data_IF_296908032278
#
_entry.id   IF_296908032278
#
_cell.length_a   1.000
_cell.length_b   1.000
_cell.length_c   1.000
_cell.angle_alpha   90.00
_cell.angle_beta   90.00
_cell.angle_gamma   90.00
#
_symmetry.space_group_name_H-M   'P 1'
#
loop_
_entity.id
_entity.type
_entity.pdbx_description
1 polymer ?
#
# COMPACT_ATOMS: atom_id res chain seq x y z
N UNK A 1 16.05 6.81 -5.69
CA UNK A 1 16.68 5.64 -5.92
C UNK A 1 15.72 4.93 -7.20
N UNK A 2 16.00 4.65 -7.45
CA UNK A 2 15.29 3.51 -8.80
C UNK A 2 14.80 2.04 -8.51
N UNK A 3 13.46 1.88 -8.85
CA UNK A 3 13.39 0.63 -8.88
C UNK A 3 13.78 -0.35 -9.86
N UNK A 4 13.98 -1.87 -10.32
CA UNK A 4 14.35 -2.53 -11.04
C UNK A 4 13.48 -2.36 -11.90
N UNK A 5 13.75 -2.74 -13.27
CA UNK A 5 12.74 -2.82 -14.42
C UNK A 5 12.21 -4.03 -14.13
N UNK A 6 12.47 -5.20 -13.54
CA UNK A 6 11.68 -6.06 -12.85
C UNK A 6 11.05 -6.40 -12.35
N UNK A 7 11.05 -5.34 -11.00
CA UNK A 7 10.34 -4.79 -9.81
C UNK A 7 9.22 -4.09 -11.18
N UNK A 8 9.39 -3.02 -11.82
CA UNK A 8 8.16 -2.55 -12.30
C UNK A 8 7.55 -3.21 -12.96
N UNK A 9 8.11 -4.14 -13.38
CA UNK A 9 7.10 -4.92 -14.79
C UNK A 9 6.43 -5.95 -14.18
N UNK A 10 6.59 -6.24 -12.59
CA UNK A 10 5.79 -7.10 -12.31
C UNK A 10 5.32 -6.97 -10.82
N UNK A 11 5.52 -5.93 -10.23
CA UNK A 11 5.01 -5.45 -9.03
C UNK A 11 3.29 -4.98 -9.06
N UNK A 12 2.61 -5.37 -8.36
CA UNK A 12 1.65 -5.31 -8.07
C UNK A 12 1.03 -4.76 -6.66
N UNK A 13 0.04 -3.73 -6.60
CA UNK A 13 -0.26 -3.31 -4.98
C UNK A 13 -1.60 -3.65 -5.04
N UNK A 14 -2.00 -4.48 -3.33
CA UNK A 14 -3.27 -4.57 -3.02
C UNK A 14 -3.05 -4.20 -1.79
N UNK A 15 -4.78 -4.58 -1.39
CA UNK A 15 -5.34 -4.20 -0.34
C UNK A 15 -5.79 -5.49 -0.07
N UNK A 16 -5.60 -5.48 1.27
CA UNK A 16 -6.33 -6.60 2.26
C UNK A 16 -6.77 -6.10 3.30
N UNK A 17 -8.91 -6.81 2.92
CA UNK A 17 -9.69 -6.47 3.94
C UNK A 17 -9.68 -8.26 4.39
N UNK A 18 -9.82 -7.96 5.84
CA UNK A 18 -9.93 -9.27 6.15
C UNK A 18 -9.80 -9.44 8.16
N UNK A 19 -9.51 -10.27 9.00
CA UNK A 19 -9.65 -9.98 10.23
C UNK A 19 -8.35 -9.54 11.17
N UNK A 20 -8.73 -7.63 11.57
CA UNK A 20 -7.56 -6.99 11.74
C UNK A 20 -7.30 -5.56 10.68
N UNK A 21 -6.08 -5.05 10.81
CA UNK A 21 -6.19 -3.86 10.46
C UNK A 21 -5.89 -4.22 8.60
N UNK A 22 -6.80 -2.91 8.20
CA UNK A 22 -6.67 -3.17 6.36
C UNK A 22 -4.42 -2.92 6.40
N UNK A 23 -4.41 -4.06 5.51
CA UNK A 23 -2.63 -4.25 5.15
C UNK A 23 -2.81 -3.95 3.58
N UNK A 24 -2.22 -3.08 3.52
CA UNK A 24 -1.61 -2.87 2.29
C UNK A 24 -0.38 -3.61 1.82
N UNK A 25 -0.47 -4.50 0.72
CA UNK A 25 0.52 -5.67 -0.33
C UNK A 25 1.34 -5.66 -1.14
N UNK A 26 2.29 -5.42 -1.59
CA UNK A 26 2.93 -5.20 -2.64
C UNK A 26 3.77 -6.71 -2.46
N UNK A 27 3.37 -6.97 -3.95
CA UNK A 27 3.60 -8.42 -4.26
C UNK A 27 4.14 -8.38 -5.68
N UNK A 28 5.37 -9.47 -6.07
CA UNK A 28 5.59 -9.58 -7.42
C UNK A 28 5.05 -10.83 -8.22
N UNK A 29 4.58 -10.59 -9.68
CA UNK A 29 3.75 -11.33 -9.94
C UNK A 29 3.35 -11.27 -11.51
N UNK A 30 3.66 -12.31 -12.27
CA UNK A 30 3.48 -12.46 -13.81
C UNK A 30 2.13 -11.37 -14.26
N UNK A 31 0.71 -11.97 -13.36
CA UNK A 31 -0.27 -11.26 -13.99
C UNK A 31 -0.65 -10.53 -13.06
N UNK A 32 -2.43 -10.09 -12.73
CA UNK A 32 -3.28 -9.67 -11.85
C UNK A 32 -3.85 -10.87 -11.12
N UNK A 33 -4.58 -11.91 -11.55
CA UNK A 33 -4.85 -12.95 -10.91
C UNK A 33 -3.90 -13.91 -10.36
N UNK A 34 -2.51 -13.85 -10.53
CA UNK A 34 -1.61 -14.24 -9.88
C UNK A 34 -1.33 -13.90 -8.74
N UNK A 35 -1.41 -12.41 -8.77
CA UNK A 35 -1.04 -11.73 -7.72
C UNK A 35 -2.06 -11.68 -6.35
N UNK A 36 -3.05 -11.55 -7.08
CA UNK A 36 -4.51 -12.00 -6.00
C UNK A 36 -4.32 -13.29 -5.41
N UNK A 37 -3.96 -14.20 -6.02
CA UNK A 37 -3.80 -15.59 -5.69
C UNK A 37 -2.78 -15.54 -4.46
N UNK A 38 -1.59 -15.35 -5.25
CA UNK A 38 -0.50 -15.24 -4.34
C UNK A 38 -0.91 -14.63 -3.04
N UNK A 39 -1.34 -13.27 -3.20
CA UNK A 39 -1.43 -12.63 -1.95
C UNK A 39 -2.45 -13.11 -0.67
N UNK A 40 -3.76 -13.66 -1.31
CA UNK A 40 -4.87 -14.56 -0.81
C UNK A 40 -4.02 -15.37 0.14
N UNK A 41 -3.29 -16.78 -0.68
CA UNK A 41 -2.58 -17.36 0.10
C UNK A 41 -1.66 -17.58 1.30
N UNK A 42 -0.88 -16.27 1.36
CA UNK A 42 0.03 -15.65 2.32
C UNK A 42 -0.77 -14.86 3.61
N UNK A 43 -2.60 -14.38 3.18
CA UNK A 43 -2.30 -13.70 3.81
C UNK A 43 -3.57 -14.40 5.08
N UNK A 44 -3.96 -15.83 3.89
CA UNK A 44 -5.07 -17.04 4.69
C UNK A 44 -3.69 -17.77 5.68
N UNK A 45 -2.82 -17.69 5.13
CA UNK A 45 -1.37 -18.20 6.07
C UNK A 45 -1.00 -17.29 7.52
N UNK A 46 -0.64 -15.94 7.35
CA UNK A 46 -0.66 -15.13 8.23
C UNK A 46 -1.18 -15.15 9.50
N UNK A 47 -2.79 -14.95 9.13
CA UNK A 47 -3.93 -14.74 10.06
C UNK A 47 -4.71 -15.53 10.53
N UNK A 48 -4.59 -16.99 9.95
CA UNK A 48 -4.69 -18.26 10.49
C UNK A 48 -6.31 -18.51 10.45
N UNK A 49 -7.09 -17.97 9.15
CA UNK A 49 -8.86 -17.78 8.78
C UNK A 49 -8.83 -18.59 7.17
N UNK A 50 -10.03 -18.59 7.29
CA UNK A 50 -10.47 -19.02 5.79
C UNK A 50 -10.45 -18.06 4.79
N UNK A 51 -10.60 -18.83 3.75
CA UNK A 51 -10.68 -18.47 2.09
C UNK A 51 -11.92 -17.18 2.13
N UNK A 52 -12.73 -17.65 2.74
CA UNK A 52 -14.50 -16.32 2.52
C UNK A 52 -13.86 -15.32 3.66
N UNK A 53 -12.99 -15.82 4.69
CA UNK A 53 -12.59 -14.13 5.68
C UNK A 53 -11.94 -13.07 5.01
N UNK A 54 -11.34 -13.71 3.84
CA UNK A 54 -10.58 -12.52 2.80
C UNK A 54 -10.94 -12.23 1.88
N UNK A 55 -10.37 -10.87 1.59
CA UNK A 55 -10.69 -10.28 0.63
C UNK A 55 -9.61 -9.48 -0.56
N UNK A 56 -9.39 -9.06 -1.44
CA UNK A 56 -7.90 -8.56 -1.75
C UNK A 56 -8.89 -7.51 -2.96
N UNK A 57 -8.62 -6.29 -2.30
CA UNK A 57 -9.48 -5.24 -3.00
C UNK A 57 -7.91 -4.34 -3.79
N UNK A 58 -8.41 -3.21 -4.25
CA UNK A 58 -7.45 -1.79 -5.19
C UNK A 58 -6.08 -2.36 -5.33
N UNK A 59 -6.78 -3.73 -6.48
CA UNK A 59 -5.50 -4.53 -7.39
C UNK A 59 -4.92 -3.48 -8.66
N UNK A 60 -4.08 -2.95 -8.00
CA UNK A 60 -3.20 -1.96 -9.14
C UNK A 60 -1.66 -2.85 -9.23
N UNK A 61 -1.32 -2.33 -11.18
CA UNK A 61 0.20 -2.34 -11.15
C UNK A 61 0.70 -1.27 -10.80
N UNK A 62 2.43 -1.11 -11.20
CA UNK A 62 2.90 -0.42 -11.35
C UNK A 62 2.33 0.88 -12.04
N UNK A 63 2.43 0.84 -13.30
CA UNK A 63 1.82 1.70 -14.05
C UNK A 63 0.53 2.19 -13.15
N UNK A 64 -0.62 1.82 -13.09
CA UNK A 64 -1.68 2.34 -12.74
C UNK A 64 -1.21 2.79 -11.15
N UNK A 65 -0.47 2.81 -10.14
CA UNK A 65 0.15 3.52 -9.00
C UNK A 65 0.21 4.55 -9.60
N UNK A 66 1.51 4.31 -10.70
CA UNK A 66 2.23 5.70 -11.11
C UNK A 66 1.39 7.18 -11.82
N UNK A 67 0.34 6.49 -12.55
CA UNK A 67 -0.84 6.77 -12.78
C UNK A 67 -1.63 8.09 -11.75
N UNK A 68 -1.67 7.27 -10.63
CA UNK A 68 -2.87 7.81 -9.51
C UNK A 68 -1.59 8.63 -8.87
N UNK A 69 -0.28 8.50 -8.70
CA UNK A 69 0.22 9.48 -7.24
C UNK A 69 1.04 10.38 -8.32
N UNK A 70 1.13 11.55 -6.89
CA UNK A 70 1.68 12.93 -7.65
C UNK A 70 2.96 13.41 -7.00
N UNK A 71 3.44 12.45 -5.96
CA UNK A 71 5.15 12.81 -5.52
C UNK A 71 5.96 13.11 -6.53
N UNK A 72 7.00 14.19 -6.55
CA UNK A 72 7.69 14.93 -7.61
C UNK A 72 8.58 13.44 -7.86
N UNK A 73 8.98 12.88 -6.66
CA UNK A 73 10.22 11.79 -6.96
C UNK A 73 8.94 10.47 -7.44
N UNK A 74 9.04 9.97 -8.56
CA UNK A 74 8.28 8.82 -9.42
C UNK A 74 8.43 7.36 -8.33
N UNK A 75 9.26 6.62 -7.75
CA UNK A 75 9.76 6.03 -6.86
C UNK A 75 8.88 5.77 -5.65
N UNK A 76 8.32 7.05 -5.66
CA UNK A 76 7.77 7.05 -4.18
C UNK A 76 5.80 7.07 -4.34
N UNK A 77 5.79 7.59 -5.65
CA UNK A 77 4.42 7.58 -5.99
C UNK A 77 3.25 6.13 -5.75
N UNK A 78 4.44 5.03 -5.43
CA UNK A 78 3.17 3.76 -5.33
C UNK A 78 3.73 3.36 -4.15
N UNK A 79 3.74 4.51 -3.37
CA UNK A 79 3.62 4.35 -1.88
C UNK A 79 2.70 4.98 -1.29
N UNK A 80 1.64 6.37 -2.22
CA UNK A 80 0.70 6.78 -1.95
C UNK A 80 -0.47 5.86 -1.69
N UNK A 81 -1.29 6.17 -0.70
CA UNK A 81 -2.49 5.51 -0.42
C UNK A 81 -3.91 6.09 -0.43
N UNK A 82 -3.46 6.54 -1.63
CA UNK A 82 -4.85 7.40 -1.95
C UNK A 82 -6.24 6.55 -2.11
N UNK A 83 -6.01 5.27 -2.33
CA UNK A 83 -7.34 4.62 -1.83
C UNK A 83 -7.47 3.73 -0.60
N UNK A 84 -6.76 4.63 0.29
CA UNK A 84 -6.66 4.27 1.41
C UNK A 84 -7.82 5.19 2.32
N UNK A 85 -7.89 6.22 2.19
CA UNK A 85 -8.44 7.18 2.41
C UNK A 85 -9.59 7.96 2.35
N UNK A 86 -10.28 8.83 2.58
CA UNK A 86 -11.60 9.97 2.03
C UNK A 86 -11.11 10.80 0.61
N UNK A 87 -9.97 10.67 0.28
CA UNK A 87 -9.09 11.09 -0.93
C UNK A 87 -7.84 12.22 -0.14
N UNK A 88 -7.37 11.93 1.33
CA UNK A 88 -6.79 12.68 1.38
C UNK A 88 -4.89 11.55 1.27
N UNK A 89 -4.23 12.34 0.51
CA UNK A 89 -2.99 11.77 0.35
C UNK A 89 -2.04 11.13 1.36
N UNK A 90 -2.27 9.94 1.68
CA UNK A 90 -1.62 9.28 3.28
C UNK A 90 -0.65 8.33 2.62
N UNK A 91 0.52 8.58 2.94
CA UNK A 91 1.94 7.32 3.03
C UNK A 91 1.29 6.28 3.80
N UNK A 92 1.72 4.79 2.45
CA UNK A 92 1.68 3.65 2.64
C UNK A 92 3.05 3.52 4.54
N UNK A 93 2.90 3.63 5.20
CA UNK A 93 3.65 3.56 6.46
C UNK A 93 4.28 2.43 6.47
N UNK A 94 2.99 1.27 7.00
CA UNK A 94 3.42 -0.24 7.28
C UNK A 94 2.82 -1.31 6.30
N UNK A 95 3.66 -1.38 4.92
CA UNK A 95 3.46 -2.48 4.14
C UNK A 95 4.01 -3.66 4.44
N UNK A 96 3.10 -4.71 3.79
CA UNK A 96 3.87 -6.18 3.76
C UNK A 96 4.16 -6.46 2.55
N UNK A 97 5.44 -6.17 2.19
CA UNK A 97 5.98 -6.64 1.21
C UNK A 97 6.59 -7.73 1.00
N UNK A 98 6.29 -8.32 -0.11
CA UNK A 98 6.01 -9.93 -0.31
C UNK A 98 7.21 -9.77 -2.04
N UNK A 99 8.62 -9.47 -2.13
CA UNK A 99 9.13 -9.36 -3.15
C UNK A 99 10.38 -9.65 -2.83
N UNK A 100 11.33 -10.49 -3.51
CA UNK A 100 12.60 -10.78 -3.69
C UNK A 100 13.75 -9.53 -4.12
N UNK A 101 12.49 -8.45 -4.53
CA UNK A 101 13.47 -7.30 -5.28
C UNK A 101 13.76 -6.26 -4.22
N UNK A 102 15.09 -6.20 -4.30
CA UNK A 102 15.47 -5.11 -3.08
C UNK A 102 15.31 -4.11 -3.13
N UNK A 103 15.34 -3.55 -4.69
CA UNK A 103 14.90 -2.28 -4.77
C UNK A 103 14.03 -1.56 -4.56
N UNK A 104 12.80 -2.16 -4.60
CA UNK A 104 11.34 -2.05 -3.87
C UNK A 104 11.80 -1.91 -1.59
N UNK A 105 12.26 -2.42 -1.81
CA UNK A 105 12.36 -2.30 0.02
C UNK A 105 13.34 -0.74 0.22
N UNK A 106 14.60 -0.96 -0.72
CA UNK A 106 15.37 0.04 -0.85
C UNK A 106 14.54 1.60 -0.95
N UNK A 107 13.76 0.91 -1.92
CA UNK A 107 12.84 2.71 -1.92
C UNK A 107 12.13 3.15 -0.94
N UNK A 108 11.32 2.06 -0.26
CA UNK A 108 10.27 2.10 0.92
C UNK A 108 11.26 2.95 2.00
N UNK A 109 11.99 1.99 2.42
CA UNK A 109 13.24 2.46 3.41
C UNK A 109 13.59 3.75 2.98
N UNK A 110 13.81 4.57 1.82
CA UNK A 110 13.93 5.93 1.20
C UNK A 110 13.05 6.85 1.74
N UNK A 111 11.94 6.47 1.57
CA UNK A 111 10.85 7.16 2.17
C UNK A 111 10.48 7.32 3.29
N UNK A 112 10.76 6.31 3.84
CA UNK A 112 10.81 6.20 5.48
C UNK A 112 11.60 7.31 5.97
N UNK A 113 12.86 7.39 5.42
CA UNK A 113 14.03 8.33 6.05
C UNK A 113 13.32 9.92 5.58
N UNK A 114 13.10 10.09 4.31
CA UNK A 114 12.54 11.54 3.82
C UNK A 114 11.20 11.60 5.13
N UNK A 115 10.44 11.35 5.05
CA UNK A 115 9.62 11.75 5.81
C UNK A 115 9.96 11.71 7.40
N UNK A 116 11.12 10.89 7.98
CA UNK A 116 11.20 11.11 9.54
C UNK A 116 11.97 12.25 9.17
N UNK A 117 12.53 12.85 8.06
CA UNK A 117 13.77 13.55 7.86
C UNK A 117 12.74 15.35 7.63
N UNK A 118 11.61 15.27 7.88
CA UNK A 118 10.25 15.83 7.25
C UNK A 118 10.78 16.56 5.84
N UNK A 119 11.15 15.83 5.32
CA UNK A 119 11.32 16.53 3.25
C UNK A 119 9.96 15.85 2.67
N UNK A 120 9.47 15.00 3.46
CA UNK A 120 7.98 14.66 2.77
C UNK A 120 6.60 14.50 3.84
N UNK A 121 5.72 15.72 3.44
CA UNK A 121 5.17 15.62 4.96
C UNK A 121 4.02 14.81 4.59
N UNK A 122 4.25 14.12 6.42
CA UNK A 122 3.37 12.64 6.38
C UNK A 122 1.78 13.46 7.27
N UNK A 123 1.08 13.65 6.05
CA UNK A 123 -0.39 13.74 6.88
C UNK A 123 -0.45 13.21 8.33
N UNK A 124 -0.74 13.78 9.47
CA UNK A 124 -1.14 12.93 10.85
C UNK A 124 -1.82 12.17 10.87
N UNK A 125 -1.67 10.91 11.10
CA UNK A 125 -2.56 9.64 11.41
C UNK A 125 -3.87 10.60 12.35
N UNK A 126 -5.10 10.56 11.26
CA UNK A 126 -6.05 11.10 12.25
C UNK A 126 -6.60 10.61 13.95
N UNK A 127 -5.98 11.37 14.98
CA UNK A 127 -6.29 11.26 16.07
C UNK A 127 -8.33 11.24 16.32
N UNK A 128 -8.74 10.39 16.39
CA UNK A 128 -9.83 10.00 16.91
C UNK A 128 -10.67 11.33 17.52
N UNK A 129 -11.07 12.66 16.19
CA UNK A 129 -12.27 13.40 16.32
C UNK A 129 -13.07 13.20 15.42
N UNK A 130 -13.93 11.86 16.16
CA UNK A 130 -15.25 11.51 15.76
C UNK A 130 -15.73 11.51 17.08
N UNK A 131 -15.79 12.13 18.46
CA UNK A 131 -16.92 12.17 19.37
C UNK A 131 -17.82 13.68 18.66
N UNK A 132 -19.13 12.84 18.27
CA UNK A 132 -19.70 13.52 17.66
C UNK A 132 -20.99 14.83 18.43
N UNK A 133 -20.77 15.62 17.50
CA UNK A 133 -22.58 16.31 17.84
C UNK A 133 -22.80 16.34 16.51
N UNK A 134 -24.04 16.00 15.85
CA UNK A 134 -24.57 16.66 14.89
C UNK A 134 -25.27 18.01 14.99
N UNK A 135 -25.40 18.67 14.40
CA UNK A 135 -25.54 19.84 14.03
C UNK A 135 -27.55 20.54 14.67
N UNK A 136 -27.52 21.02 15.88
CA UNK A 136 -28.94 21.47 16.50
C UNK A 136 -29.30 22.24 15.43
N UNK A 137 -30.56 21.84 14.91
CA UNK A 137 -31.16 23.12 13.84
C UNK A 137 -30.88 24.37 13.62
#
# INVERSE_FOLDING_TARGET
>A
MILSEYCKATLFCLVFDGPGPRTVVYIQAGTKVAAIRKAMDVMICLHDVGISEVAMTHVASYHDLLAEGRAEVESFRIFEARWFSDGTEEWVCSPLILSNDSTLLGAWAALQYEIAAGYVEQLPPRSLLDSGKPPVS
#
